data_IF_417464154601
#
_entry.id   IF_417464154601
#
_cell.length_a   1.000
_cell.length_b   1.000
_cell.length_c   1.000
_cell.angle_alpha   90.00
_cell.angle_beta   90.00
_cell.angle_gamma   90.00
#
_symmetry.space_group_name_H-M   'P 1'
#
loop_
_entity.id
_entity.type
_entity.pdbx_description
1 polymer ?
#
# COMPACT_ATOMS: atom_id res chain seq x y z
N UNK A 1 -53.95 15.74 51.82
CA UNK A 1 -52.81 14.43 52.14
C UNK A 1 -52.72 14.85 50.40
N UNK A 2 -53.50 15.41 49.64
CA UNK A 2 -53.24 15.66 47.99
C UNK A 2 -52.22 16.61 47.87
N UNK A 3 -51.78 18.03 48.36
CA UNK A 3 -50.57 18.86 47.98
C UNK A 3 -49.21 18.48 47.92
N UNK A 4 -49.14 17.19 49.53
CA UNK A 4 -48.00 16.89 49.78
C UNK A 4 -47.14 15.65 48.51
N UNK A 5 -48.28 14.82 48.03
CA UNK A 5 -48.12 14.17 46.81
C UNK A 5 -47.84 14.79 45.44
N UNK A 6 -48.47 16.38 44.95
CA UNK A 6 -48.71 16.85 43.95
C UNK A 6 -47.31 17.54 44.02
N UNK A 7 -46.56 17.97 45.17
CA UNK A 7 -45.05 18.57 45.14
C UNK A 7 -44.24 17.61 45.35
N UNK A 8 -44.07 16.64 45.89
CA UNK A 8 -42.91 14.98 45.53
C UNK A 8 -43.13 14.95 43.88
N UNK A 9 -44.04 14.96 43.09
CA UNK A 9 -44.44 14.40 41.96
C UNK A 9 -43.95 15.68 40.96
N UNK A 10 -44.66 17.09 41.48
CA UNK A 10 -43.92 17.93 40.22
C UNK A 10 -42.46 18.35 40.37
N UNK A 11 -41.75 18.01 41.58
CA UNK A 11 -40.67 18.11 41.89
C UNK A 11 -39.45 16.69 40.77
N UNK A 12 -40.22 15.14 40.82
CA UNK A 12 -39.61 14.19 40.63
C UNK A 12 -39.95 15.01 38.62
N UNK A 13 -40.93 15.22 37.90
CA UNK A 13 -41.12 15.13 37.09
C UNK A 13 -39.98 16.43 36.52
N UNK A 14 -40.23 17.90 37.06
CA UNK A 14 -38.92 18.79 36.50
C UNK A 14 -37.76 18.24 36.37
N UNK A 15 -37.07 17.13 37.15
CA UNK A 15 -35.75 16.46 37.70
C UNK A 15 -35.59 15.62 36.65
N UNK A 16 -36.85 14.97 35.92
CA UNK A 16 -36.67 14.10 34.80
C UNK A 16 -36.87 14.95 33.05
N UNK A 17 -37.19 15.96 33.49
CA UNK A 17 -37.94 16.52 32.14
C UNK A 17 -36.62 17.86 31.37
N UNK A 18 -35.65 18.20 33.24
CA UNK A 18 -34.29 18.52 32.85
C UNK A 18 -33.26 17.85 32.51
N UNK A 19 -33.22 16.62 32.50
CA UNK A 19 -32.21 15.53 32.40
C UNK A 19 -32.72 15.24 30.56
N UNK A 20 -31.94 15.06 30.08
CA UNK A 20 -31.89 14.75 28.43
C UNK A 20 -30.80 13.55 28.44
N UNK A 21 -31.40 12.20 29.73
CA UNK A 21 -30.54 10.87 29.62
C UNK A 21 -30.38 10.57 28.48
N UNK A 22 -31.29 10.83 27.14
CA UNK A 22 -30.96 10.40 25.85
C UNK A 22 -29.37 10.53 25.05
N UNK A 23 -29.09 12.15 25.55
CA UNK A 23 -27.99 12.99 25.48
C UNK A 23 -27.28 12.52 26.20
N UNK A 24 -27.56 12.31 27.36
CA UNK A 24 -26.07 12.09 28.03
C UNK A 24 -25.65 10.48 27.60
N UNK A 25 -27.00 9.77 27.50
CA UNK A 25 -26.38 8.40 27.03
C UNK A 25 -25.43 8.19 26.13
N UNK A 26 -26.10 8.85 25.06
CA UNK A 26 -25.94 9.19 23.39
C UNK A 26 -24.08 9.84 23.28
N UNK A 27 -24.06 10.96 24.47
CA UNK A 27 -22.59 11.10 24.62
C UNK A 27 -21.30 10.50 25.25
N UNK A 28 -21.91 9.59 25.96
CA UNK A 28 -21.01 8.21 26.71
C UNK A 28 -20.83 7.25 25.53
N UNK A 29 -21.86 6.89 24.84
CA UNK A 29 -21.04 6.10 24.08
C UNK A 29 -20.76 6.21 23.03
N UNK A 30 -21.14 7.21 22.36
CA UNK A 30 -19.92 7.99 21.42
C UNK A 30 -18.70 8.36 21.68
N UNK A 31 -18.31 8.16 22.90
CA UNK A 31 -17.08 9.00 23.62
C UNK A 31 -16.14 7.50 23.64
N UNK A 32 -16.77 6.92 24.03
CA UNK A 32 -16.21 5.35 23.87
C UNK A 32 -16.01 4.84 22.52
N UNK A 33 -17.02 4.89 21.70
CA UNK A 33 -17.39 4.76 20.19
C UNK A 33 -15.94 4.90 19.61
N UNK A 34 -15.71 6.44 19.81
CA UNK A 34 -14.41 7.60 19.38
C UNK A 34 -13.35 6.78 19.06
N UNK A 35 -12.75 6.37 20.24
CA UNK A 35 -11.73 5.51 20.72
C UNK A 35 -11.67 4.30 20.16
N UNK A 36 -12.50 3.67 19.75
CA UNK A 36 -12.49 2.17 19.43
C UNK A 36 -12.01 2.46 18.07
N UNK A 37 -12.68 3.59 17.32
CA UNK A 37 -12.54 3.59 15.70
C UNK A 37 -10.86 4.22 15.52
N UNK A 38 -10.80 5.11 16.46
CA UNK A 38 -9.39 5.71 16.41
C UNK A 38 -8.20 4.72 16.34
N UNK A 39 -8.69 3.69 16.84
CA UNK A 39 -8.04 2.40 17.17
C UNK A 39 -7.41 1.76 16.04
N UNK A 40 -9.33 1.50 15.09
CA UNK A 40 -9.35 0.14 14.56
C UNK A 40 -8.35 1.38 12.84
N UNK A 41 -8.54 2.37 12.82
CA UNK A 41 -7.58 3.88 11.72
C UNK A 41 -6.66 3.47 12.23
N UNK A 42 -5.97 3.73 12.80
CA UNK A 42 -4.53 3.37 13.36
C UNK A 42 -3.85 2.37 13.03
N UNK A 43 -4.47 0.86 13.33
CA UNK A 43 -4.08 -0.61 13.15
C UNK A 43 -4.25 -0.83 11.48
N UNK A 44 -5.28 -0.17 10.95
CA UNK A 44 -5.24 -0.14 9.43
C UNK A 44 -4.28 0.24 8.33
N UNK A 45 -3.72 2.00 9.46
CA UNK A 45 -2.54 2.61 8.66
C UNK A 45 -1.32 2.04 8.62
N UNK A 46 -0.93 1.05 9.83
CA UNK A 46 0.46 0.39 9.94
C UNK A 46 0.21 -0.62 8.92
N UNK A 47 -0.72 -1.44 9.20
CA UNK A 47 -1.00 -2.58 8.50
C UNK A 47 -0.71 -2.74 6.83
N UNK A 48 -1.25 -1.68 6.48
CA UNK A 48 -1.22 -0.82 4.72
C UNK A 48 0.22 -0.44 4.83
N UNK A 49 1.13 -0.50 5.80
CA UNK A 49 2.14 -0.11 5.24
C UNK A 49 3.43 -0.58 5.52
N UNK A 50 3.21 -1.68 6.11
CA UNK A 50 3.57 -3.20 6.38
C UNK A 50 3.28 -4.16 5.18
N UNK A 51 2.25 -4.00 4.27
CA UNK A 51 1.88 -4.67 3.09
C UNK A 51 2.56 -4.20 2.47
N UNK A 52 2.86 -2.57 2.31
CA UNK A 52 3.44 -1.96 0.97
C UNK A 52 4.94 -1.81 1.12
N UNK A 53 5.68 -2.25 2.20
CA UNK A 53 7.12 -2.52 2.93
C UNK A 53 7.60 -3.79 2.21
N UNK A 54 7.11 -4.73 2.17
CA UNK A 54 6.83 -5.71 1.82
C UNK A 54 6.24 -6.59 0.63
N UNK A 55 5.51 -5.56 0.25
CA UNK A 55 5.63 -5.88 -1.66
C UNK A 55 6.54 -4.85 -2.23
N UNK A 56 6.67 -3.63 -2.02
CA UNK A 56 8.26 -3.31 -2.46
C UNK A 56 9.41 -4.61 -2.55
N UNK A 57 9.75 -4.74 -1.39
CA UNK A 57 10.84 -6.13 -1.18
C UNK A 57 10.78 -7.01 -1.46
N UNK A 58 9.74 -7.70 -1.97
CA UNK A 58 9.40 -8.53 -2.76
C UNK A 58 9.17 -8.50 -4.27
N UNK A 59 8.88 -7.19 -4.72
CA UNK A 59 8.76 -6.98 -6.36
C UNK A 59 10.59 -6.80 -6.53
N UNK A 60 10.85 -6.04 -6.18
CA UNK A 60 12.99 -5.79 -6.03
C UNK A 60 13.31 -7.07 -6.16
N UNK A 61 12.84 -8.39 -5.11
CA UNK A 61 13.51 -9.70 -5.04
C UNK A 61 13.39 -10.60 -6.22
N UNK A 62 11.88 -10.39 -6.72
CA UNK A 62 11.34 -11.03 -7.93
C UNK A 62 11.72 -10.45 -9.45
N UNK A 63 12.72 -8.98 -9.30
CA UNK A 63 13.07 -8.18 -10.53
C UNK A 63 13.88 -9.40 -11.88
N UNK A 64 14.01 -9.53 -12.85
CA UNK A 64 14.26 -10.54 -13.53
C UNK A 64 15.86 -10.25 -13.70
N UNK A 65 16.35 -8.71 -13.60
CA UNK A 65 17.74 -8.54 -13.49
C UNK A 65 18.71 -9.36 -11.86
N UNK A 66 17.85 -9.33 -10.85
CA UNK A 66 18.32 -10.24 -9.44
C UNK A 66 18.00 -11.62 -10.03
N UNK A 67 17.15 -12.39 -10.44
CA UNK A 67 17.06 -13.62 -10.91
C UNK A 67 17.90 -14.56 -11.62
N UNK A 68 17.42 -13.69 -13.30
CA UNK A 68 18.43 -14.14 -14.33
C UNK A 68 20.15 -13.51 -14.34
N UNK A 69 20.46 -12.94 -13.40
CA UNK A 69 21.95 -12.27 -13.20
C UNK A 69 22.17 -11.78 -14.67
N UNK A 70 21.72 -10.51 -15.46
CA UNK A 70 22.82 -10.71 -17.02
C UNK A 70 23.99 -10.62 -16.89
N UNK A 71 24.58 -10.48 -17.64
CA UNK A 71 26.13 -10.36 -17.89
C UNK A 71 26.19 -8.91 -18.09
N UNK A 72 27.01 -7.81 -16.98
CA UNK A 72 27.43 -6.66 -17.18
C UNK A 72 28.22 -6.09 -17.83
N UNK A 73 28.20 -5.54 -18.78
CA UNK A 73 29.55 -4.70 -19.29
C UNK A 73 29.60 -3.59 -19.88
N UNK A 74 30.94 -2.97 -20.54
CA UNK A 74 30.59 -1.43 -20.81
C UNK A 74 30.53 -1.58 -22.33
N UNK A 75 29.65 -1.21 -22.79
CA UNK A 75 29.66 -1.21 -24.42
C UNK A 75 29.35 0.58 -25.24
N UNK A 76 30.57 0.83 -25.38
CA UNK A 76 31.00 2.17 -26.06
C UNK A 76 31.16 3.47 -24.45
N UNK A 77 30.06 4.34 -24.76
CA UNK A 77 29.44 4.93 -23.74
C UNK A 77 28.46 4.57 -22.45
N UNK A 78 28.11 3.62 -22.60
CA UNK A 78 26.91 2.80 -21.75
C UNK A 78 27.55 1.88 -21.00
N UNK A 79 26.87 0.93 -20.05
CA UNK A 79 26.31 -0.43 -19.34
C UNK A 79 25.29 -1.20 -20.25
N UNK A 80 25.84 -1.98 -20.99
CA UNK A 80 24.98 -3.18 -20.80
C UNK A 80 24.95 -4.25 -20.30
N UNK A 81 23.31 -4.70 -19.86
CA UNK A 81 22.66 -6.09 -19.09
C UNK A 81 22.42 -6.64 -20.17
N UNK A 82 23.25 -7.94 -20.68
CA UNK A 82 22.59 -8.63 -21.07
C UNK A 82 22.50 -10.32 -20.67
N UNK A 83 21.64 -11.06 -21.02
CA UNK A 83 20.60 -12.31 -20.82
C UNK A 83 20.54 -12.97 -22.47
N UNK A 84 21.70 -13.55 -22.61
CA UNK A 84 21.80 -14.66 -23.81
C UNK A 84 23.18 -14.68 -24.41
N UNK A 85 23.66 -15.38 -25.40
CA UNK A 85 24.61 -15.93 -25.69
C UNK A 85 25.39 -14.15 -26.42
N UNK A 86 24.62 -13.38 -27.09
CA UNK A 86 24.51 -12.18 -27.82
C UNK A 86 23.80 -11.58 -27.74
N UNK A 87 23.91 -10.06 -27.90
CA UNK A 87 22.78 -9.27 -27.95
C UNK A 87 22.02 -9.41 -29.16
N UNK A 88 22.21 -10.68 -30.21
CA UNK A 88 20.89 -10.45 -31.42
C UNK A 88 19.99 -11.21 -30.49
N UNK A 89 20.40 -12.30 -30.05
CA UNK A 89 19.47 -13.36 -29.92
C UNK A 89 18.84 -13.18 -28.66
N UNK A 90 19.82 -12.35 -27.49
CA UNK A 90 19.18 -12.41 -25.71
C UNK A 90 18.55 -11.28 -26.02
N UNK A 91 17.55 -11.33 -24.55
CA UNK A 91 17.66 -10.13 -23.54
C UNK A 91 18.77 -9.03 -23.50
N UNK A 92 18.47 -7.58 -23.85
CA UNK A 92 19.55 -6.46 -23.35
C UNK A 92 18.60 -5.30 -23.40
N UNK A 93 19.59 -4.54 -21.68
CA UNK A 93 18.87 -3.65 -21.47
C UNK A 93 20.40 -2.60 -21.54
N UNK A 94 20.05 -0.91 -22.21
CA UNK A 94 21.28 0.06 -22.02
C UNK A 94 21.23 1.30 -20.77
N UNK A 95 22.05 1.75 -20.37
CA UNK A 95 21.73 2.49 -19.58
C UNK A 95 23.47 3.24 -19.25
N UNK A 96 23.42 4.78 -19.17
CA UNK A 96 24.69 5.20 -18.61
C UNK A 96 24.97 5.15 -17.03
N UNK A 97 24.47 4.32 -16.46
CA UNK A 97 24.39 3.72 -14.84
C UNK A 97 24.71 2.08 -15.22
N UNK A 98 25.26 1.03 -14.24
CA UNK A 98 24.62 -0.34 -14.30
C UNK A 98 23.05 -0.40 -13.86
N UNK A 99 23.11 0.62 -12.53
CA UNK A 99 21.48 0.33 -12.39
C UNK A 99 20.89 0.84 -13.55
N UNK A 100 20.84 1.90 -14.00
CA UNK A 100 19.59 2.10 -15.20
C UNK A 100 20.19 0.99 -16.18
N UNK A 101 21.03 0.42 -17.14
CA UNK A 101 20.73 -0.86 -17.63
C UNK A 101 20.01 -1.82 -17.01
N UNK A 102 20.45 -2.44 -15.54
CA UNK A 102 19.29 -3.20 -14.87
C UNK A 102 17.80 -3.02 -15.63
N UNK A 103 17.35 -1.63 -14.93
CA UNK A 103 16.28 -1.30 -15.17
C UNK A 103 15.87 -1.30 -17.14
N UNK A 104 16.40 -1.04 -17.93
CA UNK A 104 16.43 -0.86 -18.83
C UNK A 104 15.84 -2.31 -19.24
N UNK A 105 16.88 -3.63 -18.61
CA UNK A 105 16.76 -5.25 -19.37
C UNK A 105 15.31 -5.37 -18.61
N UNK A 106 14.86 -4.39 -17.12
CA UNK A 106 13.76 -5.43 -16.72
C UNK A 106 12.52 -5.33 -17.48
N UNK A 107 12.51 -3.98 -18.42
CA UNK A 107 11.70 -3.72 -18.81
C UNK A 107 11.56 -4.11 -20.10
N UNK A 108 12.85 -4.47 -20.98
CA UNK A 108 12.79 -4.93 -22.13
C UNK A 108 12.25 -6.47 -21.43
N UNK A 109 12.85 -7.42 -20.75
CA UNK A 109 12.65 -9.07 -20.61
C UNK A 109 10.52 -9.21 -20.42
N UNK A 110 9.79 -8.02 -19.81
CA UNK A 110 8.17 -7.96 -19.86
C UNK A 110 7.63 -7.57 -20.80
N UNK A 111 8.50 -6.34 -22.07
CA UNK A 111 7.39 -6.29 -22.84
C UNK A 111 7.81 -6.04 -23.78
N UNK A 112 9.04 -6.68 -24.24
CA UNK A 112 10.05 -6.85 -26.12
C UNK A 112 10.10 -8.02 -26.37
N UNK A 113 9.70 -8.30 -27.14
CA UNK A 113 10.57 -9.58 -28.07
C UNK A 113 12.09 -9.33 -28.34
N UNK A 114 12.73 -10.93 -27.98
CA UNK A 114 14.05 -11.15 -28.12
C UNK A 114 14.53 -10.54 -29.61
N UNK A 115 15.48 -9.77 -30.20
CA UNK A 115 15.76 -9.82 -31.77
C UNK A 115 15.96 -10.59 -32.66
N UNK A 116 16.18 -12.09 -32.35
CA UNK A 116 15.95 -13.40 -32.73
C UNK A 116 14.29 -13.72 -33.10
N UNK A 117 13.94 -13.74 -32.16
CA UNK A 117 12.19 -13.75 -32.00
C UNK A 117 11.50 -12.94 -33.32
N UNK A 118 11.56 -11.48 -33.11
CA UNK A 118 11.46 -10.32 -33.99
C UNK A 118 11.45 -10.68 -35.68
N UNK A 119 12.93 -11.58 -35.77
CA UNK A 119 13.41 -11.37 -36.96
C UNK A 119 12.62 -12.84 -37.50
N UNK A 120 12.63 -14.02 -36.97
CA UNK A 120 11.31 -15.00 -37.42
C UNK A 120 9.94 -14.78 -37.75
N UNK A 121 9.68 -13.31 -37.54
CA UNK A 121 8.08 -13.18 -37.85
C UNK A 121 8.02 -12.43 -39.03
N UNK A 122 8.75 -12.25 -39.42
CA UNK A 122 8.93 -11.55 -40.51
C UNK A 122 9.04 -12.81 -41.68
#
# INVERSE_FOLDING_TARGET
MSDSYQAIYDAVRSRIQGCDLSEAARSAIQQEASGLSYAIDSVKLEFAAAADAQRVAATEAARPSVLYRPALSIDGNQWCALYGSNLQDGVAGFGDTPAAAMQAFDSAWLNDKTPLAARGAQ
#
